data_IF_668040500402
#
_entry.id   IF_668040500402
#
_cell.length_a   1.000
_cell.length_b   1.000
_cell.length_c   1.000
_cell.angle_alpha   90.00
_cell.angle_beta   90.00
_cell.angle_gamma   90.00
#
_symmetry.space_group_name_H-M   'P 1'
#
loop_
_entity.id
_entity.type
_entity.pdbx_description
1 polymer ?
#
# COMPACT_ATOMS: atom_id res chain seq x y z
N UNK A 1 11.90 13.51 22.95
CA UNK A 1 11.75 13.93 21.13
C UNK A 1 13.70 14.09 20.96
N UNK A 2 14.24 13.17 21.20
CA UNK A 2 15.73 13.37 21.33
C UNK A 2 16.50 13.36 19.89
N UNK A 3 16.07 12.48 18.71
CA UNK A 3 16.56 11.92 17.77
C UNK A 3 16.57 13.54 16.47
N UNK A 4 15.01 14.31 16.52
CA UNK A 4 14.90 15.30 15.38
C UNK A 4 15.18 16.73 16.24
N UNK A 5 15.39 16.77 17.44
CA UNK A 5 15.97 18.10 18.35
C UNK A 5 17.52 17.63 17.82
N UNK A 6 18.01 16.82 17.67
CA UNK A 6 19.46 16.70 17.27
C UNK A 6 19.49 16.67 16.14
N UNK A 7 18.94 16.32 15.44
CA UNK A 7 19.11 16.65 13.81
C UNK A 7 19.01 18.35 13.15
N UNK A 8 17.89 18.90 13.99
CA UNK A 8 17.59 20.49 14.09
C UNK A 8 19.08 21.48 14.69
N UNK A 9 19.56 21.10 15.38
CA UNK A 9 20.32 21.55 16.28
C UNK A 9 21.80 21.92 15.09
N UNK A 10 21.77 20.65 14.27
CA UNK A 10 23.06 20.44 13.56
C UNK A 10 22.60 20.62 12.15
N UNK A 11 21.46 21.61 12.34
CA UNK A 11 21.04 22.14 10.66
C UNK A 11 20.72 21.27 9.85
N UNK A 12 20.51 19.88 10.05
CA UNK A 12 20.04 19.28 8.67
C UNK A 12 18.75 18.88 8.81
N UNK A 13 17.54 19.19 10.06
CA UNK A 13 16.43 18.93 9.17
C UNK A 13 15.97 20.47 10.00
N UNK A 14 14.70 20.97 9.20
CA UNK A 14 13.85 22.22 9.91
C UNK A 14 12.53 21.75 10.12
N UNK A 15 11.87 22.47 11.65
CA UNK A 15 10.70 21.82 11.72
C UNK A 15 9.82 22.89 11.57
N UNK A 16 8.92 22.34 10.48
CA UNK A 16 7.58 24.06 10.04
C UNK A 16 6.70 23.22 10.57
N UNK A 17 5.43 24.75 11.02
CA UNK A 17 4.17 24.32 11.61
C UNK A 17 3.61 23.91 10.21
N UNK A 18 2.35 22.40 10.92
CA UNK A 18 1.38 22.55 9.61
C UNK A 18 0.11 22.83 9.88
N UNK A 19 -0.80 22.28 9.14
CA UNK A 19 -2.40 22.52 10.25
C UNK A 19 -2.24 21.42 11.23
N UNK A 20 -3.08 22.47 12.21
CA UNK A 20 -3.51 22.18 13.58
C UNK A 20 -2.12 21.70 14.49
N UNK A 21 -2.37 20.43 15.45
CA UNK A 21 -1.10 20.38 16.20
C UNK A 21 0.01 19.56 15.74
N UNK A 22 0.27 19.31 14.23
CA UNK A 22 1.16 18.69 13.45
C UNK A 22 2.60 19.80 13.29
N UNK A 23 3.40 19.28 13.52
CA UNK A 23 4.98 19.54 12.56
C UNK A 23 5.35 18.74 11.93
N UNK A 24 5.81 18.93 10.59
CA UNK A 24 6.38 18.98 9.75
C UNK A 24 7.54 18.97 9.72
N UNK A 25 9.05 17.93 9.35
CA UNK A 25 10.19 17.61 9.81
C UNK A 25 10.73 18.20 8.66
N UNK A 26 11.31 18.61 7.92
CA UNK A 26 11.89 19.03 6.23
C UNK A 26 13.50 18.65 6.36
N UNK A 27 14.32 17.80 5.26
CA UNK A 27 15.50 18.14 5.18
C UNK A 27 15.94 19.38 4.84
N UNK A 28 16.94 20.03 5.55
CA UNK A 28 17.45 21.38 4.92
C UNK A 28 18.56 20.55 3.22
N UNK A 29 18.93 21.73 3.03
CA UNK A 29 19.83 21.53 2.13
C UNK A 29 20.94 20.87 2.19
N UNK A 30 21.75 20.66 3.75
CA UNK A 30 23.03 20.70 4.13
C UNK A 30 22.33 19.13 4.62
N UNK A 31 21.14 18.99 4.80
CA UNK A 31 20.38 17.79 5.27
C UNK A 31 20.36 16.79 4.56
N UNK A 32 20.20 17.07 3.32
CA UNK A 32 19.89 16.36 2.23
C UNK A 32 21.55 15.79 1.51
N UNK A 33 22.75 16.46 1.53
CA UNK A 33 24.10 16.01 1.21
C UNK A 33 24.51 15.46 2.09
N UNK A 34 24.21 15.41 3.21
CA UNK A 34 24.72 15.20 4.60
C UNK A 34 24.05 13.22 4.43
N UNK A 35 23.13 13.27 4.04
CA UNK A 35 22.67 11.96 4.06
C UNK A 35 23.45 11.24 2.94
N UNK A 36 23.03 12.12 1.68
CA UNK A 36 23.57 11.81 0.17
C UNK A 36 25.14 10.99 0.77
N UNK A 37 25.90 11.78 0.79
CA UNK A 37 27.06 11.20 1.49
C UNK A 37 27.03 9.87 2.11
N UNK A 38 26.58 10.09 3.36
CA UNK A 38 26.56 8.91 4.53
C UNK A 38 25.96 7.72 3.81
N UNK A 39 24.98 7.81 2.78
CA UNK A 39 24.43 6.72 1.70
C UNK A 39 25.60 5.88 1.06
N UNK A 40 25.95 7.02 0.16
CA UNK A 40 27.37 6.99 -0.71
C UNK A 40 28.32 6.10 0.10
N UNK A 41 28.83 6.38 1.10
CA UNK A 41 29.67 6.02 2.03
C UNK A 41 29.79 4.45 2.66
N UNK A 42 28.51 4.10 2.53
CA UNK A 42 27.51 2.85 3.31
C UNK A 42 27.77 2.22 1.62
N UNK A 43 27.33 2.42 0.92
CA UNK A 43 27.11 1.87 -0.43
C UNK A 43 28.20 1.19 -0.99
N UNK A 44 29.44 2.56 -0.92
CA UNK A 44 30.74 2.07 -1.53
C UNK A 44 31.18 0.81 -0.90
N UNK A 45 30.61 0.95 0.92
CA UNK A 45 31.46 -0.07 1.77
C UNK A 45 30.76 -1.70 1.45
N UNK A 46 29.80 -1.59 1.33
CA UNK A 46 28.87 -2.63 0.72
C UNK A 46 29.12 -3.35 -0.29
N UNK A 47 29.38 -2.49 -1.83
CA UNK A 47 29.81 -2.88 -2.62
C UNK A 47 30.93 -3.73 -2.79
N UNK A 48 32.35 -3.01 -1.96
CA UNK A 48 33.71 -3.28 -1.29
C UNK A 48 33.62 -4.93 -0.91
N UNK A 49 32.70 -5.01 -0.28
CA UNK A 49 32.24 -6.53 0.21
C UNK A 49 31.59 -7.59 -0.59
N UNK A 50 30.81 -7.10 -1.90
CA UNK A 50 30.32 -8.01 -2.76
C UNK A 50 31.26 -7.86 -3.77
N UNK A 51 32.28 -7.06 -3.99
CA UNK A 51 33.11 -7.32 -5.37
C UNK A 51 33.42 -8.74 -5.43
N UNK A 52 33.74 -9.67 -4.65
CA UNK A 52 34.20 -10.64 -4.61
C UNK A 52 33.79 -12.00 -5.39
N UNK A 53 32.61 -11.62 -5.75
CA UNK A 53 31.21 -12.36 -6.50
C UNK A 53 31.03 -11.91 -7.42
N UNK A 54 30.96 -12.88 -8.38
CA UNK A 54 30.74 -12.99 -9.69
C UNK A 54 29.12 -12.80 -10.12
N UNK A 55 28.58 -11.93 -10.80
CA UNK A 55 27.37 -12.12 -11.47
C UNK A 55 26.43 -12.79 -11.30
N UNK A 56 26.58 -14.09 -11.16
CA UNK A 56 25.75 -15.33 -11.37
C UNK A 56 25.87 -15.48 -9.65
N UNK A 57 26.17 -15.09 -8.52
CA UNK A 57 26.52 -15.81 -7.41
C UNK A 57 25.95 -14.35 -6.71
N UNK A 58 26.43 -12.58 -7.13
CA UNK A 58 25.24 -11.83 -6.78
C UNK A 58 23.53 -12.11 -6.92
N UNK A 59 23.75 -12.54 -7.97
CA UNK A 59 22.35 -12.87 -8.47
C UNK A 59 21.36 -13.66 -7.45
N UNK A 60 22.34 -15.41 -7.27
CA UNK A 60 21.81 -15.81 -6.72
C UNK A 60 21.98 -15.99 -5.24
N UNK A 61 22.26 -15.12 -4.26
CA UNK A 61 22.46 -14.40 -3.15
C UNK A 61 21.24 -13.16 -3.05
N UNK A 62 21.30 -12.17 -4.11
CA UNK A 62 20.03 -11.93 -4.46
C UNK A 62 18.32 -12.44 -4.33
N UNK A 63 18.50 -13.61 -4.99
CA UNK A 63 17.25 -14.57 -5.06
C UNK A 63 17.12 -15.13 -3.38
N UNK A 64 17.90 -15.11 -3.03
CA UNK A 64 18.54 -15.75 -1.30
C UNK A 64 17.57 -15.35 -0.87
N UNK A 65 18.22 -13.78 -0.44
CA UNK A 65 17.26 -12.48 0.55
C UNK A 65 16.30 -12.12 0.03
N UNK A 66 15.80 -12.13 -0.88
CA UNK A 66 14.22 -12.34 -1.08
C UNK A 66 13.57 -13.02 -0.57
N UNK A 67 14.10 -14.64 -0.06
CA UNK A 67 13.24 -15.21 -0.11
C UNK A 67 12.78 -15.36 1.52
N UNK A 68 14.30 -14.91 1.80
CA UNK A 68 14.13 -14.64 3.38
C UNK A 68 13.77 -13.66 3.95
N UNK A 69 13.32 -12.25 2.96
CA UNK A 69 12.48 -11.22 3.33
C UNK A 69 11.23 -11.82 3.03
N UNK A 70 10.55 -12.19 1.84
CA UNK A 70 9.24 -12.61 2.37
C UNK A 70 9.03 -13.33 3.36
N UNK A 71 9.82 -14.57 3.87
CA UNK A 71 9.34 -15.40 5.30
C UNK A 71 9.39 -14.42 6.24
N UNK A 72 9.99 -13.67 6.57
CA UNK A 72 10.49 -12.56 7.54
C UNK A 72 9.14 -11.52 7.85
N UNK A 73 8.52 -11.04 6.38
CA UNK A 73 7.25 -10.67 6.17
C UNK A 73 6.01 -11.14 6.31
N UNK A 74 6.10 -12.54 6.47
CA UNK A 74 4.76 -13.54 6.11
C UNK A 74 4.81 -13.32 8.03
N UNK A 75 5.71 -13.52 8.80
CA UNK A 75 5.74 -13.08 10.27
C UNK A 75 5.68 -12.13 10.98
N UNK A 76 5.59 -10.82 9.99
CA UNK A 76 5.60 -9.66 10.47
C UNK A 76 3.92 -8.75 10.04
N UNK A 77 3.66 -9.27 8.81
CA UNK A 77 2.34 -8.84 8.33
C UNK A 77 2.35 -7.63 8.12
N UNK A 78 3.45 -7.02 7.95
CA UNK A 78 3.20 -5.51 7.98
C UNK A 78 4.90 -4.88 7.21
N UNK A 79 4.56 -4.29 5.96
CA UNK A 79 5.61 -3.80 5.82
C UNK A 79 6.24 -2.31 6.24
N UNK A 80 5.86 -1.75 7.02
CA UNK A 80 6.06 -0.37 8.08
C UNK A 80 6.31 -1.16 9.24
N UNK A 81 6.39 -1.90 10.00
CA UNK A 81 6.98 -2.63 11.07
C UNK A 81 8.46 -3.30 10.10
N UNK A 82 8.43 -3.85 9.42
CA UNK A 82 9.73 -4.61 8.97
C UNK A 82 10.53 -3.83 8.30
N UNK A 83 10.34 -3.37 7.26
CA UNK A 83 10.90 -1.56 6.57
C UNK A 83 10.74 -0.85 7.62
N UNK A 84 12.47 -0.13 8.00
CA UNK A 84 12.13 1.27 8.19
C UNK A 84 11.23 1.92 7.13
N UNK A 85 10.65 3.18 7.67
CA UNK A 85 9.75 3.82 6.42
C UNK A 85 10.27 4.95 6.05
N UNK A 86 11.57 4.24 5.70
CA UNK A 86 12.27 4.69 4.31
C UNK A 86 11.08 5.34 3.23
N UNK A 87 11.59 6.41 2.74
CA UNK A 87 12.03 6.55 1.42
C UNK A 87 11.70 5.27 0.36
N UNK A 88 10.41 4.77 0.22
CA UNK A 88 10.24 3.66 -0.83
C UNK A 88 10.69 3.63 -2.18
N UNK A 89 10.77 5.24 -2.42
CA UNK A 89 11.05 5.26 -4.23
C UNK A 89 12.61 5.63 -4.35
N UNK A 90 13.55 5.93 -2.85
CA UNK A 90 14.68 5.48 -2.54
C UNK A 90 15.14 3.56 -2.28
N UNK A 91 14.50 2.81 -2.26
CA UNK A 91 14.39 1.54 -2.17
C UNK A 91 13.94 0.64 -3.13
N UNK A 92 13.34 0.94 -3.94
CA UNK A 92 13.19 0.48 -5.68
C UNK A 92 13.48 1.74 -6.76
N UNK A 93 14.15 2.30 -6.96
CA UNK A 93 14.54 2.74 -7.82
C UNK A 93 14.69 2.03 -9.10
N UNK A 94 14.96 2.84 -10.24
CA UNK A 94 14.27 1.88 -11.63
C UNK A 94 13.66 1.00 -12.06
N UNK A 95 12.57 0.56 -11.32
CA UNK A 95 11.69 -0.10 -11.21
C UNK A 95 11.97 -1.51 -10.77
N UNK A 96 12.81 -1.64 -10.05
CA UNK A 96 13.17 -3.23 -9.12
C UNK A 96 12.36 -2.84 -8.20
N UNK A 97 11.61 -4.14 -8.21
CA UNK A 97 10.65 -4.37 -7.09
C UNK A 97 11.24 -4.90 -5.79
N UNK A 98 10.67 -4.68 -4.81
CA UNK A 98 11.26 -4.60 -3.58
C UNK A 98 10.70 -5.88 -3.19
N UNK A 99 11.35 -6.47 -2.61
CA UNK A 99 10.70 -8.41 -2.34
C UNK A 99 9.38 -8.11 -1.13
N UNK A 100 9.88 -7.32 0.04
CA UNK A 100 9.00 -6.95 1.14
C UNK A 100 7.96 -5.95 0.28
N UNK A 101 7.57 -5.12 -0.48
CA UNK A 101 6.90 -4.73 -1.14
C UNK A 101 5.95 -5.10 -1.93
N UNK A 102 6.38 -6.26 -2.39
CA UNK A 102 5.70 -6.99 -3.30
C UNK A 102 4.70 -8.03 -2.47
N UNK A 103 5.89 -8.68 -1.24
CA UNK A 103 4.15 -9.63 -0.42
C UNK A 103 3.55 -8.60 0.28
N UNK A 104 3.21 -7.54 0.48
CA UNK A 104 2.71 -6.38 1.19
C UNK A 104 1.52 -6.20 -0.03
N UNK A 105 1.69 -5.68 -1.18
CA UNK A 105 0.87 -5.58 -2.45
C UNK A 105 0.41 -6.86 -2.58
N UNK A 106 0.65 -8.48 -2.77
CA UNK A 106 0.16 -9.35 -2.96
C UNK A 106 -1.23 -9.96 -1.81
N UNK A 107 -0.68 -9.30 -0.54
CA UNK A 107 -1.53 -9.61 1.41
C UNK A 107 -2.76 -8.71 0.35
N UNK A 108 -3.04 -7.41 0.14
CA UNK A 108 -3.70 -6.47 -0.14
C UNK A 108 -4.69 -6.60 -1.17
N UNK A 109 -4.04 -7.13 -2.12
CA UNK A 109 -5.08 -7.65 -3.14
C UNK A 109 -5.73 -8.82 -3.09
N UNK A 110 -4.84 -9.83 -1.92
CA UNK A 110 -5.97 -11.21 -1.38
C UNK A 110 -6.84 -10.78 -0.53
N UNK A 111 -6.82 -9.71 -0.15
CA UNK A 111 -7.91 -8.67 0.39
C UNK A 111 -8.86 -8.14 0.23
N UNK A 112 -8.37 -7.47 -0.97
CA UNK A 112 -9.37 -6.95 -2.08
C UNK A 112 -10.53 -8.07 -2.79
N UNK A 113 -9.86 -9.07 -3.12
CA UNK A 113 -10.57 -9.69 -3.51
C UNK A 113 -11.64 -11.17 -2.73
N UNK A 114 -11.01 -11.19 -1.69
CA UNK A 114 -12.06 -11.40 -0.68
C UNK A 114 -13.15 -11.01 -0.27
N UNK A 115 -12.81 -9.70 -0.33
CA UNK A 115 -14.54 -8.67 -0.44
C UNK A 115 -14.92 -8.69 -1.55
N UNK A 116 -14.68 -8.75 -2.79
CA UNK A 116 -15.66 -9.18 -4.36
C UNK A 116 -16.17 -10.69 -4.31
N UNK A 117 -15.45 -11.43 -3.51
CA UNK A 117 -16.32 -12.65 -3.60
C UNK A 117 -17.38 -12.86 -3.10
N UNK A 118 -18.15 -11.92 -1.91
CA UNK A 118 -19.06 -12.16 -1.38
C UNK A 118 -20.50 -11.15 -2.25
N UNK A 119 -20.63 -11.67 -3.35
CA UNK A 119 -20.92 -10.76 -4.58
C UNK A 119 -21.24 -11.27 -6.00
N UNK A 120 -21.08 -13.16 -5.70
CA UNK A 120 -21.92 -13.85 -6.83
C UNK A 120 -22.33 -15.30 -6.65
N UNK A 121 -23.58 -15.19 -5.66
CA UNK A 121 -24.51 -16.77 -5.74
C UNK A 121 -25.74 -16.25 -5.15
N UNK A 122 -27.19 -16.40 -5.85
CA UNK A 122 -27.42 -17.38 -7.21
C UNK A 122 -28.69 -16.13 -7.77
N UNK A 123 -29.04 -16.39 -8.93
CA UNK A 123 -29.66 -17.72 -9.58
C UNK A 123 -30.49 -18.12 -9.23
N UNK A 124 -32.34 -18.20 -9.64
CA UNK A 124 -33.21 -18.46 -10.33
C UNK A 124 -33.90 -19.41 -9.01
N UNK A 125 -35.28 -19.21 -8.81
CA UNK A 125 -35.96 -20.20 -8.05
C UNK A 125 -36.81 -20.48 -9.46
N UNK A 126 -36.71 -21.66 -10.23
CA UNK A 126 -38.49 -22.09 -11.31
C UNK A 126 -39.47 -22.22 -9.69
N UNK A 127 -40.71 -21.48 -10.35
CA UNK A 127 -41.71 -21.76 -9.68
C UNK A 127 -42.04 -22.57 -10.48
N UNK A 128 -43.18 -23.62 -10.28
CA UNK A 128 -44.01 -24.28 -10.93
C UNK A 128 -45.75 -23.76 -11.03
N UNK A 129 -46.46 -23.50 -11.93
CA UNK A 129 -47.96 -22.32 -12.01
C UNK A 129 -48.56 -22.91 -11.22
N UNK A 130 -50.02 -22.36 -11.19
CA UNK A 130 -51.15 -23.01 -11.18
C UNK A 130 -52.25 -21.76 -12.20
N UNK A 131 -52.90 -21.91 -13.10
CA UNK A 131 -54.75 -21.53 -13.66
C UNK A 131 -54.45 -20.16 -13.73
N UNK A 132 -54.87 -19.67 -14.97
CA UNK A 132 -55.68 -18.41 -15.20
C UNK A 132 -57.04 -18.99 -14.95
N UNK A 133 -57.64 -17.83 -14.55
CA UNK A 133 -58.52 -17.19 -15.97
C UNK A 133 -58.69 -16.16 -16.19
N UNK A 134 -59.25 -15.68 -17.67
CA UNK A 134 -59.57 -14.50 -18.24
C UNK A 134 -61.06 -13.83 -17.65
N UNK A 135 -61.21 -12.72 -18.00
CA UNK A 135 -62.15 -11.98 -18.38
C UNK A 135 -61.59 -10.28 -18.30
N UNK A 136 -61.26 -9.52 -19.40
CA UNK A 136 -62.59 -8.81 -19.82
C UNK A 136 -63.37 -7.81 -18.84
N UNK A 137 -62.89 -6.62 -19.35
CA UNK A 137 -63.85 -5.24 -19.39
C UNK A 137 -63.46 -4.45 -18.25
N UNK A 138 -63.20 -2.52 -19.46
CA UNK A 138 -63.73 -1.59 -19.44
C UNK A 138 -63.94 -0.61 -18.42
N UNK A 139 -63.55 0.38 -18.49
CA UNK A 139 -64.11 1.52 -18.27
C UNK A 139 -64.09 2.80 -17.23
N UNK A 140 -63.41 3.66 -16.91
CA UNK A 140 -63.77 5.11 -16.36
C UNK A 140 -64.57 5.05 -14.52
N UNK A 141 -63.96 6.46 -14.03
CA UNK A 141 -63.88 7.77 -14.09
C UNK A 141 -64.00 8.07 -12.75
N UNK A 142 -62.97 9.41 -12.73
CA UNK A 142 -63.01 10.47 -11.93
C UNK A 142 -63.42 10.02 -10.60
N UNK A 143 -62.55 10.78 -9.77
CA UNK A 143 -62.90 12.16 -8.75
C UNK A 143 -61.83 12.40 -7.91
N UNK A 144 -61.51 13.64 -7.81
CA UNK A 144 -60.81 14.73 -7.16
C UNK A 144 -60.77 14.28 -5.66
N UNK A 145 -59.46 14.17 -4.24
CA UNK A 145 -59.72 15.72 -3.80
C UNK A 145 -58.38 16.11 -3.28
N UNK A 146 -57.41 17.36 -3.44
CA UNK A 146 -57.16 17.96 -2.66
C UNK A 146 -56.19 17.74 -1.42
N UNK A 147 -54.62 18.43 -2.04
CA UNK A 147 -53.44 18.92 -1.33
C UNK A 147 -54.25 20.17 0.16
N UNK A 148 -53.73 20.72 0.77
CA UNK A 148 -52.43 21.08 1.04
C UNK A 148 -52.42 21.06 2.74
N UNK A 149 -51.38 21.34 3.62
CA UNK A 149 -49.70 21.70 3.41
C UNK A 149 -49.18 20.91 4.11
#
# INVERSE_FOLDING_TARGET
MRMVDGLERESLVERRRTVGNWTGVHPTGKGRRTAGQLLTSRTSRLTGVLDGLGDTEVRDLGALLAKLLDGLYQGCGSADRMCRPCDRAACAPDGVECPVGAADQRVHDQSAGSAGSAGSAGSAVSTPGRRSPSAAGKSMDRRAARRPR
#
